data_IF_703954398640
#
_entry.id   IF_703954398640
#
_cell.length_a   1.000
_cell.length_b   1.000
_cell.length_c   1.000
_cell.angle_alpha   90.00
_cell.angle_beta   90.00
_cell.angle_gamma   90.00
#
_symmetry.space_group_name_H-M   'P 1'
#
loop_
_entity.id
_entity.type
_entity.pdbx_description
1 polymer ?
#
# COMPACT_ATOMS: atom_id res chain seq x y z
N UNK A 1 -16.49 11.60 -3.39
CA UNK A 1 -15.99 10.36 -4.78
C UNK A 1 -17.62 9.18 -3.98
N UNK A 2 -17.81 8.86 -5.17
CA UNK A 2 -19.00 7.80 -5.48
C UNK A 2 -18.33 6.29 -5.08
N UNK A 3 -19.41 5.26 -5.45
CA UNK A 3 -18.17 3.78 -4.69
C UNK A 3 -17.29 3.58 -6.04
N UNK A 4 -17.95 3.90 -7.29
CA UNK A 4 -17.47 3.93 -8.74
C UNK A 4 -16.23 4.02 -8.62
N UNK A 5 -16.40 5.77 -8.38
CA UNK A 5 -14.91 5.97 -8.29
C UNK A 5 -13.94 5.81 -7.46
N UNK A 6 -14.22 5.24 -6.45
CA UNK A 6 -13.71 4.99 -5.28
C UNK A 6 -12.78 3.00 -5.84
N UNK A 7 -13.29 2.28 -6.20
CA UNK A 7 -12.81 1.26 -6.88
C UNK A 7 -12.36 1.26 -7.99
N UNK A 8 -12.40 2.56 -8.90
CA UNK A 8 -11.16 2.84 -10.21
C UNK A 8 -10.28 3.06 -9.36
N UNK A 9 -10.10 4.05 -8.60
CA UNK A 9 -8.72 4.38 -7.89
C UNK A 9 -7.94 3.72 -6.92
N UNK A 10 -9.30 2.89 -6.42
CA UNK A 10 -8.16 1.48 -5.14
C UNK A 10 -7.85 0.46 -6.11
N UNK A 11 -8.20 0.07 -7.56
CA UNK A 11 -7.61 -0.80 -8.36
C UNK A 11 -6.88 -0.26 -8.61
N UNK A 12 -6.49 0.91 -9.23
CA UNK A 12 -5.27 1.70 -9.76
C UNK A 12 -3.90 1.65 -8.87
N UNK A 13 -4.12 1.95 -7.80
CA UNK A 13 -3.67 1.83 -6.58
C UNK A 13 -2.94 0.24 -6.19
N UNK A 14 -3.76 -0.34 -6.67
CA UNK A 14 -3.65 -1.73 -6.03
C UNK A 14 -2.52 -2.58 -7.34
N UNK A 15 -2.84 -2.15 -8.84
CA UNK A 15 -2.16 -2.25 -9.79
C UNK A 15 -1.10 -1.75 -9.64
N UNK A 16 -0.86 -0.80 -9.32
CA UNK A 16 0.96 -0.11 -9.31
C UNK A 16 1.70 -0.91 -8.15
N UNK A 17 0.55 -0.86 -7.10
CA UNK A 17 2.08 -1.68 -5.94
C UNK A 17 2.05 -3.14 -6.62
N UNK A 18 1.36 -3.77 -7.34
CA UNK A 18 1.69 -5.05 -8.17
C UNK A 18 2.85 -4.64 -9.19
N UNK A 19 2.79 -3.77 -10.12
CA UNK A 19 3.63 -3.60 -11.41
C UNK A 19 5.22 -3.08 -10.45
N UNK A 20 5.16 -2.65 -9.24
CA UNK A 20 6.33 -2.19 -8.65
C UNK A 20 7.07 -2.84 -8.23
N UNK A 21 6.18 -4.37 -7.71
CA UNK A 21 6.82 -5.40 -6.91
C UNK A 21 7.52 -6.37 -8.44
N UNK A 22 6.72 -6.85 -9.17
CA UNK A 22 7.17 -7.26 -10.43
C UNK A 22 8.03 -6.86 -10.92
N UNK A 23 8.47 -5.64 -11.34
CA UNK A 23 9.28 -4.55 -11.80
C UNK A 23 10.67 -5.04 -10.90
N UNK A 24 10.54 -5.15 -9.20
CA UNK A 24 11.25 -4.78 -8.87
C UNK A 24 13.00 -6.22 -8.84
N UNK A 25 13.76 -5.21 -9.23
CA UNK A 25 15.16 -5.98 -9.51
C UNK A 25 16.20 -5.70 -8.59
N UNK A 26 15.79 -5.41 -7.33
CA UNK A 26 16.34 -5.38 -5.86
C UNK A 26 16.49 -6.88 -5.56
N UNK A 27 17.63 -7.38 -4.07
CA UNK A 27 17.60 -8.38 -3.51
C UNK A 27 16.86 -9.39 -3.21
N UNK A 28 15.74 -8.16 -2.19
CA UNK A 28 15.14 -8.71 -1.78
C UNK A 28 14.20 -9.53 -1.70
N UNK A 29 13.49 -10.55 -1.32
CA UNK A 29 12.27 -11.88 -1.53
C UNK A 29 10.80 -10.84 -0.68
N UNK A 30 10.79 -10.33 -1.64
CA UNK A 30 9.12 -9.62 -1.27
C UNK A 30 8.24 -10.41 -2.31
N UNK A 31 7.05 -11.01 -1.40
CA UNK A 31 6.10 -11.83 -2.38
C UNK A 31 4.81 -11.14 -1.99
N UNK A 32 3.88 -10.89 -2.84
CA UNK A 32 2.09 -10.85 -2.24
C UNK A 32 1.25 -11.59 -2.58
N UNK A 33 0.05 -11.64 -2.52
CA UNK A 33 -0.87 -11.80 -2.46
C UNK A 33 -2.27 -11.16 -2.79
N UNK A 34 -3.22 -11.12 -3.51
CA UNK A 34 -4.52 -10.47 -3.10
C UNK A 34 -5.68 -11.72 -3.03
N UNK A 35 -6.33 -10.90 -2.23
CA UNK A 35 -7.63 -11.44 -1.72
C UNK A 35 -8.80 -11.06 -1.43
N UNK A 36 -9.97 -11.13 -2.00
CA UNK A 36 -10.97 -9.95 -1.42
C UNK A 36 -11.29 -8.69 -1.48
N UNK A 37 -9.27 -7.69 -2.01
CA UNK A 37 -9.67 -6.17 -1.83
C UNK A 37 -8.85 -6.16 -0.62
N UNK A 38 -7.86 -7.44 -0.51
CA UNK A 38 -6.72 -7.30 0.55
C UNK A 38 -5.49 -7.52 0.09
N UNK A 39 -4.42 -7.37 0.16
CA UNK A 39 -3.19 -7.43 -0.85
C UNK A 39 -2.17 -7.66 0.47
N UNK A 40 -1.41 -8.67 0.55
CA UNK A 40 -0.54 -8.84 1.87
C UNK A 40 0.87 -9.02 1.31
N UNK A 41 1.71 -8.13 1.62
CA UNK A 41 3.15 -8.23 1.11
C UNK A 41 3.75 -9.02 2.31
N UNK A 42 4.40 -10.04 2.22
CA UNK A 42 5.20 -10.86 3.00
C UNK A 42 6.55 -10.50 2.94
N UNK A 43 8.02 -10.13 3.56
CA UNK A 43 9.00 -10.23 3.60
C UNK A 43 9.97 -11.33 4.04
N UNK A 44 10.83 -11.25 3.92
CA UNK A 44 11.91 -12.59 4.07
C UNK A 44 12.01 -13.02 5.72
N UNK A 45 12.00 -12.01 6.30
CA UNK A 45 11.85 -11.57 7.67
C UNK A 45 11.22 -12.21 8.23
N UNK A 46 10.16 -12.50 8.03
CA UNK A 46 8.37 -12.85 8.71
C UNK A 46 7.99 -11.74 9.06
N UNK A 47 8.23 -10.21 8.66
CA UNK A 47 7.24 -9.70 8.54
C UNK A 47 6.24 -9.16 7.39
N UNK A 48 5.62 -8.46 7.52
CA UNK A 48 4.13 -8.18 6.70
C UNK A 48 3.69 -7.44 6.57
N UNK A 49 3.29 -6.41 5.49
CA UNK A 49 2.26 -5.29 5.30
C UNK A 49 1.08 -5.64 4.58
N UNK A 50 0.04 -5.16 5.28
CA UNK A 50 -1.38 -5.54 4.58
C UNK A 50 -1.87 -4.04 4.28
N UNK A 51 -2.54 -3.84 2.69
CA UNK A 51 -2.79 -3.25 2.33
C UNK A 51 -4.67 -3.64 2.19
N UNK A 52 -5.89 -2.87 3.00
CA UNK A 52 -7.22 -3.20 2.25
C UNK A 52 -8.17 -2.15 1.97
N UNK A 53 -8.69 -2.30 1.03
CA UNK A 53 -9.68 -1.39 0.56
C UNK A 53 -11.40 -1.14 1.97
N UNK A 54 -11.58 -0.23 2.03
CA UNK A 54 -12.60 0.32 3.45
C UNK A 54 -13.93 0.85 2.19
N UNK A 55 -14.37 0.27 1.34
CA UNK A 55 -15.56 0.46 0.77
C UNK A 55 -16.86 1.47 1.37
N UNK A 56 -17.11 1.55 2.86
CA UNK A 56 -17.97 2.26 3.25
C UNK A 56 -17.36 3.33 3.89
N UNK A 57 -16.61 3.26 3.99
CA UNK A 57 -15.65 4.95 4.13
C UNK A 57 -15.10 5.37 3.24
N UNK A 58 -15.09 4.93 1.96
CA UNK A 58 -14.00 5.17 0.85
C UNK A 58 -12.29 5.41 1.28
N UNK A 59 -12.08 4.45 1.90
CA UNK A 59 -10.01 4.55 2.42
C UNK A 59 -9.71 3.14 2.05
N UNK A 60 -8.56 3.76 1.80
CA UNK A 60 -7.47 2.85 1.51
C UNK A 60 -6.66 2.62 3.09
N UNK A 61 -6.44 0.97 3.69
CA UNK A 61 -6.05 1.15 4.76
C UNK A 61 -4.68 0.50 4.69
N UNK A 62 -3.35 1.23 5.31
CA UNK A 62 -1.86 0.49 5.53
C UNK A 62 -1.62 -0.27 7.06
N UNK A 63 -1.51 -1.46 7.22
CA UNK A 63 -0.70 -2.07 8.36
C UNK A 63 0.16 -2.45 8.08
N UNK A 64 1.38 -1.56 9.05
CA UNK A 64 2.52 -2.42 9.11
C UNK A 64 3.20 -2.84 10.10
N UNK A 65 4.41 -3.66 10.19
CA UNK A 65 4.88 -3.24 11.22
C UNK A 65 4.92 -2.76 12.77
N UNK A 66 5.01 -0.89 12.50
CA UNK A 66 5.36 -0.18 12.67
C UNK A 66 3.72 1.09 13.54
N UNK A 67 2.96 0.33 12.53
CA UNK A 67 1.74 0.59 12.77
C UNK A 67 0.47 1.04 11.33
N UNK A 68 -0.53 1.30 11.62
CA UNK A 68 -2.02 1.41 10.76
C UNK A 68 -1.90 3.15 10.70
N UNK A 69 -2.36 3.04 9.53
CA UNK A 69 -2.40 4.15 8.70
C UNK A 69 -3.91 4.29 7.97
N UNK A 70 -4.73 5.12 8.09
CA UNK A 70 -6.18 4.92 7.09
C UNK A 70 -5.93 6.44 5.90
N UNK A 71 -5.81 6.46 4.82
CA UNK A 71 -5.72 7.09 3.81
C UNK A 71 -7.25 7.44 2.87
N UNK A 72 -7.62 8.89 3.35
CA UNK A 72 -8.26 9.21 2.36
C UNK A 72 -7.48 9.77 0.63
N UNK A 73 -8.86 10.19 -0.38
CA UNK A 73 -8.33 10.55 -1.79
C UNK A 73 -8.82 11.82 -1.50
N UNK A 74 -7.64 12.95 -1.57
CA UNK A 74 -7.87 14.21 -1.87
C UNK A 74 -7.19 14.96 -2.99
N UNK A 75 -7.51 15.85 -3.82
CA UNK A 75 -6.67 16.51 -4.94
C UNK A 75 -5.77 15.50 -5.70
N UNK A 76 -6.30 14.57 -5.81
CA UNK A 76 -5.27 12.91 -6.65
C UNK A 76 -4.34 12.28 -5.89
N UNK A 77 -4.82 12.62 -4.52
CA UNK A 77 -3.68 12.22 -3.70
C UNK A 77 -4.00 11.38 -2.52
N UNK A 78 -3.68 10.11 -2.67
CA UNK A 78 -3.95 9.08 -0.99
C UNK A 78 -3.25 9.82 0.20
N UNK A 79 -3.99 10.52 1.11
CA UNK A 79 -3.30 11.02 1.97
C UNK A 79 -3.91 10.80 3.30
N UNK A 80 -2.96 10.51 4.27
CA UNK A 80 -3.20 9.88 5.47
C UNK A 80 -4.18 10.66 6.30
N UNK A 81 -5.17 10.07 7.16
CA UNK A 81 -6.08 11.40 7.86
C UNK A 81 -6.00 11.81 9.07
N UNK A 82 -4.82 11.23 9.39
CA UNK A 82 -4.20 11.78 11.02
C UNK A 82 -2.98 12.90 10.63
N UNK A 83 -1.61 12.02 9.53
CA UNK A 83 -0.73 13.10 9.37
C UNK A 83 -0.55 13.87 8.17
N UNK A 84 -1.48 13.94 7.35
CA UNK A 84 -1.74 14.64 5.50
C UNK A 84 -0.18 13.27 4.90
N UNK A 85 0.17 12.47 5.30
CA UNK A 85 1.33 11.72 4.80
C UNK A 85 0.84 11.19 3.61
N UNK A 86 1.41 11.50 2.52
CA UNK A 86 1.01 10.39 1.27
C UNK A 86 1.65 9.19 1.58
N UNK A 87 0.41 8.19 0.54
CA UNK A 87 0.04 6.79 0.90
C UNK A 87 1.92 6.06 0.10
N UNK A 88 2.22 6.42 -0.68
CA UNK A 88 3.27 5.78 -1.87
C UNK A 88 4.62 6.15 -0.56
N UNK A 89 5.39 6.98 -0.47
CA UNK A 89 6.06 7.15 0.51
C UNK A 89 6.08 6.79 2.11
N UNK A 90 4.99 6.40 2.54
CA UNK A 90 5.01 5.46 3.78
C UNK A 90 4.72 4.42 3.22
N UNK A 91 4.25 3.79 2.51
CA UNK A 91 4.84 2.12 2.13
C UNK A 91 5.76 1.81 1.43
N UNK A 92 6.86 3.22 0.72
CA UNK A 92 8.13 2.77 0.75
C UNK A 92 9.07 3.03 1.91
N UNK A 93 8.66 4.13 3.06
CA UNK A 93 9.85 3.89 3.86
C UNK A 93 9.52 2.62 4.90
N UNK A 94 8.24 1.92 5.28
CA UNK A 94 7.78 0.38 5.53
C UNK A 94 8.55 -0.68 5.03
N UNK A 95 8.16 -0.29 3.86
CA UNK A 95 8.56 -1.74 2.64
C UNK A 95 10.06 -1.93 2.80
N UNK A 96 10.74 -0.26 2.59
CA UNK A 96 12.39 -0.32 2.99
C UNK A 96 12.96 -0.93 3.95
N UNK A 97 12.54 -0.59 5.21
CA UNK A 97 12.74 -0.96 6.64
C UNK A 97 12.18 -2.43 6.90
N UNK A 98 11.32 -2.94 6.07
CA UNK A 98 11.09 -4.72 6.09
C UNK A 98 11.92 -4.58 5.48
N UNK A 99 12.39 -4.68 4.06
CA UNK A 99 13.14 -5.86 3.06
C UNK A 99 14.48 -5.87 3.63
N UNK A 100 14.85 -4.59 4.34
CA UNK A 100 16.21 -3.84 4.76
C UNK A 100 17.26 -3.17 3.22
N UNK A 101 16.29 -3.20 2.41
CA UNK A 101 17.10 -2.80 0.82
C UNK A 101 15.68 -1.46 0.68
N UNK A 102 16.58 -0.79 -0.16
CA UNK A 102 15.56 0.03 -0.53
C UNK A 102 14.62 -0.14 -1.63
N UNK A 103 13.28 -0.02 -1.28
CA UNK A 103 11.84 -0.40 -2.03
C UNK A 103 11.14 0.92 -2.37
N UNK A 104 10.76 1.33 -3.89
CA UNK A 104 9.84 2.29 -4.13
C UNK A 104 8.82 2.36 -4.71
N UNK A 105 7.82 2.86 -3.99
CA UNK A 105 6.41 3.32 -4.76
C UNK A 105 6.42 4.47 -5.09
N UNK A 106 5.70 4.92 -6.28
CA UNK A 106 5.38 6.01 -7.55
C UNK A 106 3.99 5.92 -7.91
#
# INVERSE_FOLDING_TARGET
MNDSEFHQLADQLMLNIEETLDDFAGDADIDYETNGGVMTLSFENGTKIVINRQEPLHQVWLATKTGGYHFNYRDGVWLCDRSDRAFYPLLSEAASAQAGEAVKFA
#
